data_IF_601809221792
#
_entry.id   IF_601809221792
#
_cell.length_a   1.000
_cell.length_b   1.000
_cell.length_c   1.000
_cell.angle_alpha   90.00
_cell.angle_beta   90.00
_cell.angle_gamma   90.00
#
_symmetry.space_group_name_H-M   'P 1'
#
loop_
_entity.id
_entity.type
_entity.pdbx_description
1 polymer ?
#
# COMPACT_ATOMS: atom_id res chain seq x y z
N UNK A 1 11.64 -6.31 -25.54
CA UNK A 1 11.53 -5.35 -25.71
C UNK A 1 11.47 -4.49 -27.18
N UNK A 2 10.58 -3.72 -27.43
CA UNK A 2 10.19 -2.95 -28.43
C UNK A 2 10.45 -1.24 -28.56
N UNK A 3 11.14 -1.09 -29.23
CA UNK A 3 11.63 0.33 -29.16
C UNK A 3 11.39 1.09 -30.85
N UNK A 4 10.78 2.52 -31.08
CA UNK A 4 10.83 3.12 -32.56
C UNK A 4 9.42 2.16 -32.85
N UNK A 5 8.87 2.54 -34.08
CA UNK A 5 8.39 1.32 -35.27
C UNK A 5 7.97 -0.47 -35.06
N UNK A 6 8.07 -0.17 -33.85
CA UNK A 6 7.77 -1.65 -33.81
C UNK A 6 6.39 -2.60 -32.86
N UNK A 7 6.45 -4.04 -33.76
CA UNK A 7 4.62 -4.64 -32.70
C UNK A 7 5.19 -5.49 -32.14
N UNK A 8 4.81 -5.16 -31.06
CA UNK A 8 4.77 -7.19 -30.10
C UNK A 8 3.59 -7.49 -30.14
N UNK A 9 3.50 -8.71 -30.13
CA UNK A 9 2.32 -9.93 -29.49
C UNK A 9 2.91 -10.68 -28.33
N UNK A 10 2.59 -10.44 -26.81
CA UNK A 10 2.65 -11.17 -25.97
C UNK A 10 1.42 -11.35 -25.26
N UNK A 11 1.71 -12.97 -25.03
CA UNK A 11 0.38 -13.80 -24.09
C UNK A 11 1.09 -14.49 -23.23
N UNK A 12 0.19 -14.90 -22.19
CA UNK A 12 0.49 -15.75 -21.62
C UNK A 12 1.21 -15.26 -20.35
N UNK A 13 2.34 -15.64 -19.50
CA UNK A 13 3.45 -15.23 -18.74
C UNK A 13 4.73 -14.60 -19.45
N UNK A 14 3.91 -13.22 -19.54
CA UNK A 14 5.54 -12.58 -20.63
C UNK A 14 5.66 -10.95 -20.13
N UNK A 15 6.61 -10.30 -19.99
CA UNK A 15 7.06 -9.46 -19.84
C UNK A 15 7.38 -8.28 -21.29
N UNK A 16 6.66 -6.91 -21.11
CA UNK A 16 7.49 -6.59 -22.39
C UNK A 16 7.42 -5.23 -21.98
N UNK A 17 8.86 -4.37 -22.54
CA UNK A 17 8.88 -2.85 -22.05
C UNK A 17 9.06 -2.43 -23.55
N UNK A 18 8.28 -1.09 -23.63
CA UNK A 18 7.75 -0.74 -25.00
C UNK A 18 8.18 0.86 -25.04
N UNK A 19 8.79 1.31 -25.87
CA UNK A 19 9.04 2.61 -25.83
C UNK A 19 9.01 3.48 -27.39
N UNK A 20 8.95 4.57 -27.65
CA UNK A 20 8.59 5.15 -28.72
C UNK A 20 7.22 5.07 -29.21
N UNK A 21 7.23 5.13 -31.25
CA UNK A 21 6.26 4.90 -31.27
C UNK A 21 5.99 3.59 -31.99
N UNK A 22 6.08 2.21 -30.94
CA UNK A 22 6.33 1.37 -30.77
C UNK A 22 4.34 0.54 -30.42
N UNK A 23 3.88 -0.71 -30.85
CA UNK A 23 2.41 -1.28 -30.99
C UNK A 23 3.09 -2.36 -29.92
N UNK A 24 1.75 -2.96 -28.74
CA UNK A 24 1.92 -4.11 -28.15
C UNK A 24 0.63 -4.49 -28.03
N UNK A 25 0.20 -5.59 -28.39
CA UNK A 25 -0.46 -6.60 -28.17
C UNK A 25 -0.70 -7.64 -27.33
N UNK A 26 -1.41 -8.01 -25.34
CA UNK A 26 -1.17 -8.25 -24.33
C UNK A 26 -2.21 -9.10 -24.08
N UNK A 27 -1.96 -9.66 -23.66
CA UNK A 27 -3.03 -11.10 -23.43
C UNK A 27 -2.88 -12.09 -22.07
N UNK A 28 -3.66 -12.54 -21.31
CA UNK A 28 -3.33 -13.31 -20.42
C UNK A 28 -2.71 -12.77 -18.97
N UNK A 29 -2.13 -13.21 -18.59
CA UNK A 29 -0.49 -13.12 -17.33
C UNK A 29 0.26 -12.20 -17.75
N UNK A 30 0.18 -10.74 -19.30
CA UNK A 30 1.49 -10.54 -19.12
C UNK A 30 1.49 -8.93 -18.24
N UNK A 31 3.18 -8.95 -18.31
CA UNK A 31 3.09 -7.06 -17.78
C UNK A 31 3.78 -6.71 -19.06
N UNK A 32 3.34 -5.15 -18.92
CA UNK A 32 3.56 -3.94 -20.50
C UNK A 32 3.93 -2.62 -19.54
N UNK A 33 5.16 -2.27 -20.31
CA UNK A 33 5.34 -0.91 -19.15
C UNK A 33 5.87 -0.49 -21.33
N UNK A 34 5.10 0.55 -21.13
CA UNK A 34 5.03 1.77 -21.93
C UNK A 34 5.20 2.78 -21.68
N UNK A 35 5.96 3.76 -22.49
CA UNK A 35 6.23 5.24 -22.91
C UNK A 35 6.37 5.53 -23.64
N UNK A 36 6.35 7.41 -23.91
CA UNK A 36 6.57 7.80 -25.33
C UNK A 36 5.14 7.61 -26.32
N UNK A 37 5.13 7.77 -27.08
CA UNK A 37 4.04 7.59 -28.06
C UNK A 37 3.59 5.95 -28.36
N UNK A 38 3.81 5.37 -27.37
CA UNK A 38 3.67 3.83 -27.89
C UNK A 38 2.48 3.29 -27.52
N UNK A 39 1.65 2.22 -28.20
CA UNK A 39 0.29 2.06 -28.03
C UNK A 39 0.07 1.02 -27.46
N UNK A 40 -0.99 0.39 -26.42
CA UNK A 40 -0.88 -1.14 -25.80
C UNK A 40 -2.39 -1.25 -25.81
N UNK A 41 -2.49 -2.26 -26.18
CA UNK A 41 -4.28 -3.14 -26.41
C UNK A 41 -3.80 -4.52 -25.76
N UNK A 42 -4.10 -4.34 -24.00
CA UNK A 42 -4.41 -5.18 -22.89
C UNK A 42 -6.04 -5.99 -22.77
N UNK A 43 -5.39 -7.23 -22.19
CA UNK A 43 -6.60 -8.04 -22.30
C UNK A 43 -6.40 -9.18 -21.41
N UNK A 44 -7.34 -9.76 -20.45
CA UNK A 44 -6.94 -10.63 -19.26
C UNK A 44 -6.96 -10.17 -18.18
N UNK A 45 -5.74 -11.21 -17.96
CA UNK A 45 -5.29 -10.38 -16.31
C UNK A 45 -3.81 -10.12 -16.60
N UNK A 46 -3.82 -8.97 -17.57
CA UNK A 46 -2.90 -8.36 -18.05
C UNK A 46 -2.11 -7.13 -16.87
N UNK A 47 -1.04 -6.43 -16.44
CA UNK A 47 -1.00 -5.32 -15.91
C UNK A 47 -0.06 -4.59 -16.99
N UNK A 48 -0.26 -3.47 -16.95
CA UNK A 48 -0.02 -2.34 -17.73
C UNK A 48 0.63 -0.96 -16.72
N UNK A 49 1.76 -0.38 -17.04
CA UNK A 49 2.13 0.91 -16.62
C UNK A 49 2.51 1.83 -17.69
N UNK A 50 1.57 2.70 -17.74
CA UNK A 50 2.14 3.49 -18.77
C UNK A 50 2.55 5.47 -18.39
N UNK A 51 3.75 5.76 -19.09
CA UNK A 51 4.11 6.43 -18.74
C UNK A 51 4.02 7.65 -20.09
N UNK A 52 4.10 8.86 -20.01
CA UNK A 52 4.21 9.70 -20.86
C UNK A 52 2.91 9.96 -22.16
N UNK A 53 3.08 10.04 -23.18
CA UNK A 53 2.02 10.03 -24.22
C UNK A 53 1.87 8.87 -24.65
N UNK A 54 1.56 7.86 -23.52
CA UNK A 54 1.52 6.31 -24.06
C UNK A 54 -0.07 6.45 -23.98
N UNK A 55 -0.70 5.31 -24.86
CA UNK A 55 -2.48 5.33 -25.54
C UNK A 55 -2.32 3.90 -24.79
N UNK A 56 -3.52 3.39 -23.71
CA UNK A 56 -3.97 2.55 -23.84
C UNK A 56 -5.24 2.13 -23.84
N UNK A 57 -5.56 1.04 -24.27
CA UNK A 57 -6.86 0.38 -24.84
C UNK A 57 -6.96 -0.84 -23.80
N UNK A 58 -7.72 -1.33 -22.67
CA UNK A 58 -7.64 -2.32 -21.36
C UNK A 58 -9.21 -2.80 -21.24
N UNK A 59 -9.05 -4.03 -21.67
CA UNK A 59 -10.26 -5.02 -21.40
C UNK A 59 -9.79 -6.05 -20.61
N UNK A 60 -10.99 -6.59 -20.13
CA UNK A 60 -11.12 -7.93 -19.32
C UNK A 60 -10.68 -7.50 -17.67
N UNK A 61 -9.84 -8.32 -17.44
CA UNK A 61 -9.54 -8.28 -15.64
C UNK A 61 -8.44 -7.46 -15.85
N UNK A 62 -8.10 -6.68 -16.72
CA UNK A 62 -6.53 -6.13 -17.09
C UNK A 62 -6.53 -4.57 -15.81
N UNK A 63 -5.35 -4.76 -15.51
CA UNK A 63 -4.74 -3.67 -14.76
C UNK A 63 -4.17 -2.15 -15.10
N UNK A 64 -4.40 -0.89 -14.70
CA UNK A 64 -3.63 0.11 -15.94
C UNK A 64 -3.28 1.01 -14.75
N UNK A 65 -2.22 1.00 -14.70
CA UNK A 65 -1.50 1.99 -13.75
C UNK A 65 -0.81 3.43 -14.69
N UNK A 66 -1.64 4.36 -14.87
CA UNK A 66 -1.50 5.39 -15.51
C UNK A 66 -0.71 6.68 -15.14
N UNK A 67 0.12 7.38 -15.96
CA UNK A 67 0.80 8.77 -15.07
C UNK A 67 1.59 9.78 -16.34
N UNK A 68 1.82 11.07 -16.07
CA UNK A 68 2.12 11.73 -17.11
C UNK A 68 1.07 12.12 -18.31
N UNK A 69 0.88 11.99 -19.08
CA UNK A 69 0.16 12.51 -20.34
C UNK A 69 -0.59 10.95 -20.91
N UNK A 70 -0.63 10.33 -20.04
CA UNK A 70 -0.86 8.79 -20.63
C UNK A 70 -2.63 8.75 -20.64
N UNK A 71 -3.02 8.13 -21.69
CA UNK A 71 -4.28 8.23 -22.30
C UNK A 71 -4.94 6.53 -22.27
N UNK A 72 -5.97 6.41 -21.34
CA UNK A 72 -6.62 4.93 -21.06
C UNK A 72 -8.31 4.59 -21.47
N UNK A 73 -8.44 4.05 -22.27
CA UNK A 73 -9.48 3.46 -22.73
C UNK A 73 -10.16 2.47 -21.98
N UNK A 74 -10.50 2.30 -20.97
CA UNK A 74 -10.59 1.00 -19.61
C UNK A 74 -12.48 0.22 -20.31
N UNK A 75 -12.64 -0.97 -20.41
CA UNK A 75 -13.98 -1.06 -20.26
C UNK A 75 -13.95 -2.81 -19.90
N UNK A 76 -15.32 -3.27 -19.67
CA UNK A 76 -15.51 -4.73 -19.15
C UNK A 76 -15.14 -4.58 -17.59
N UNK A 77 -14.72 -5.70 -16.81
CA UNK A 77 -13.79 -6.13 -15.40
C UNK A 77 -12.65 -5.43 -15.14
N UNK A 78 -11.96 -4.31 -15.77
CA UNK A 78 -10.97 -3.65 -16.13
C UNK A 78 -10.54 -2.65 -14.63
N UNK A 79 -9.75 -2.51 -14.18
CA UNK A 79 -9.47 -1.84 -13.15
C UNK A 79 -7.79 -0.48 -13.53
N UNK A 80 -8.06 1.12 -13.54
CA UNK A 80 -7.34 1.67 -13.63
C UNK A 80 -7.02 2.77 -12.33
N UNK A 81 -5.34 2.97 -12.28
CA UNK A 81 -4.93 4.19 -11.38
C UNK A 81 -4.35 4.76 -12.10
N UNK A 82 -5.07 6.18 -12.25
CA UNK A 82 -4.86 7.38 -12.62
C UNK A 82 -3.97 8.36 -11.80
N UNK A 83 -2.44 8.74 -11.69
CA UNK A 83 -1.76 9.17 -11.43
C UNK A 83 -1.30 10.74 -12.44
N UNK A 84 -0.72 11.77 -12.01
CA UNK A 84 -0.59 13.02 -12.58
C UNK A 84 -1.15 13.35 -13.68
N UNK A 85 -1.16 13.89 -15.06
CA UNK A 85 -1.97 14.87 -15.84
C UNK A 85 -2.38 13.13 -16.97
N UNK A 86 -2.49 11.96 -16.26
CA UNK A 86 -3.56 11.26 -17.15
C UNK A 86 -4.99 10.97 -17.54
N UNK A 87 -5.20 11.03 -18.81
CA UNK A 87 -6.77 10.98 -19.14
C UNK A 87 -6.87 9.69 -19.15
N UNK A 88 -8.03 9.63 -18.24
CA UNK A 88 -9.02 8.26 -18.26
C UNK A 88 -10.26 7.98 -19.37
N UNK A 89 -10.99 7.63 -19.67
CA UNK A 89 -11.97 7.10 -20.41
C UNK A 89 -12.34 5.46 -20.18
N UNK A 90 -13.46 5.66 -19.11
CA UNK A 90 -13.89 4.02 -18.17
C UNK A 90 -15.24 3.64 -18.69
N UNK A 91 -15.59 2.58 -19.11
CA UNK A 91 -16.93 2.26 -19.16
C UNK A 91 -17.62 1.77 -17.32
N UNK A 92 -19.05 2.18 -17.28
CA UNK A 92 -19.71 2.44 -16.19
C UNK A 92 -19.19 1.24 -14.83
N UNK A 93 -18.40 0.34 -15.60
CA UNK A 93 -18.28 -0.39 -14.42
C UNK A 93 -16.84 -0.74 -14.08
N UNK A 94 -15.88 -0.10 -14.71
CA UNK A 94 -14.39 -0.18 -14.51
C UNK A 94 -14.22 0.78 -13.56
N UNK A 95 -13.91 0.05 -11.97
CA UNK A 95 -13.02 0.78 -10.92
C UNK A 95 -12.03 1.55 -11.65
N UNK A 96 -11.84 3.11 -11.25
CA UNK A 96 -10.72 3.82 -11.12
C UNK A 96 -10.24 4.76 -10.04
N UNK A 97 -9.06 4.20 -9.47
CA UNK A 97 -8.80 4.84 -8.43
C UNK A 97 -7.87 6.36 -8.75
N UNK A 98 -8.42 6.97 -8.64
CA UNK A 98 -7.55 8.72 -8.58
C UNK A 98 -6.75 8.81 -7.53
N UNK A 99 -5.85 9.06 -8.03
CA UNK A 99 -4.12 9.55 -7.28
C UNK A 99 -3.96 10.87 -7.66
N UNK A 100 -4.91 11.37 -8.27
CA UNK A 100 -4.15 13.27 -8.77
C UNK A 100 -5.38 13.86 -9.08
N UNK A 101 -5.30 15.00 -8.18
CA UNK A 101 -6.07 16.13 -9.01
C UNK A 101 -6.04 16.41 -10.63
N UNK A 102 -4.56 16.04 -10.40
CA UNK A 102 -4.36 16.51 -12.13
C UNK A 102 -5.23 15.52 -13.19
N UNK A 103 -5.53 14.71 -12.65
CA UNK A 103 -6.01 13.39 -14.10
C UNK A 103 -7.48 13.89 -14.07
N UNK A 104 -7.34 13.81 -15.58
CA UNK A 104 -8.77 14.05 -16.01
C UNK A 104 -9.61 12.05 -16.21
N UNK A 105 -10.73 12.53 -15.84
CA UNK A 105 -11.30 10.79 -15.62
C UNK A 105 -12.95 10.98 -15.73
N UNK A 106 -13.36 10.34 -17.06
CA UNK A 106 -14.98 10.37 -17.52
C UNK A 106 -14.97 8.79 -17.66
N UNK A 107 -16.69 8.49 -16.68
CA UNK A 107 -17.29 7.68 -16.42
C UNK A 107 -16.41 6.30 -15.55
N UNK A 108 -16.70 4.96 -15.44
CA UNK A 108 -16.35 4.49 -14.30
C UNK A 108 -17.32 4.91 -13.36
N UNK A 109 -16.31 4.13 -11.75
CA UNK A 109 -16.42 4.35 -10.61
C UNK A 109 -15.35 4.35 -10.04
N UNK A 110 -15.42 6.11 -9.58
CA UNK A 110 -14.23 6.22 -8.90
C UNK A 110 -14.22 6.49 -7.76
N UNK A 111 -13.09 6.00 -6.84
CA UNK A 111 -12.57 5.85 -5.65
C UNK A 111 -11.46 6.61 -6.34
N UNK A 112 -12.18 7.84 -4.84
CA UNK A 112 -11.26 9.24 -5.13
C UNK A 112 -9.99 9.25 -4.01
N UNK A 113 -9.16 8.85 -4.08
CA UNK A 113 -8.10 8.68 -3.67
C UNK A 113 -7.34 10.47 -2.69
N UNK A 114 -7.43 11.20 -3.51
CA UNK A 114 -7.09 12.20 -3.56
C UNK A 114 -7.81 12.98 -2.39
N UNK A 115 -9.01 12.72 -1.91
CA UNK A 115 -9.85 13.75 -0.91
C UNK A 115 -9.36 12.54 0.29
N UNK A 116 -8.46 11.67 0.27
CA UNK A 116 -8.11 10.95 1.69
C UNK A 116 -6.92 11.79 2.59
N UNK A 117 -7.15 12.45 4.04
CA UNK A 117 -6.08 12.94 4.62
C UNK A 117 -5.95 12.51 5.43
N UNK A 118 -4.77 11.19 4.83
CA UNK A 118 -4.35 10.40 5.59
C UNK A 118 -3.36 10.56 6.75
N UNK A 119 -3.34 11.88 6.99
CA UNK A 119 -2.72 12.78 8.02
C UNK A 119 -3.09 12.40 9.25
N UNK A 120 -4.57 11.90 9.43
CA UNK A 120 -5.60 11.95 10.98
C UNK A 120 -5.70 10.95 10.78
N UNK A 121 -5.72 10.20 12.52
CA UNK A 121 -5.54 8.71 12.89
C UNK A 121 -6.88 8.14 12.21
N UNK A 122 -8.06 9.28 12.06
CA UNK A 122 -9.54 8.17 11.49
C UNK A 122 -9.07 8.03 10.35
N UNK A 123 -8.87 8.54 9.13
CA UNK A 123 -8.89 8.66 8.21
C UNK A 123 -7.65 7.31 7.71
N UNK A 124 -6.56 7.46 8.44
CA UNK A 124 -5.86 6.71 8.07
C UNK A 124 -6.06 5.03 8.45
N UNK A 125 -6.56 4.92 9.65
CA UNK A 125 -7.44 3.93 10.58
C UNK A 125 -8.19 2.96 9.06
N UNK A 126 -9.17 3.85 8.75
CA UNK A 126 -10.15 3.46 7.87
C UNK A 126 -9.32 3.30 6.66
N UNK A 127 -8.33 3.59 6.19
CA UNK A 127 -8.52 3.31 4.72
C UNK A 127 -7.20 2.07 4.98
N UNK A 128 -6.39 1.61 6.01
CA UNK A 128 -5.53 0.59 6.22
C UNK A 128 -6.59 -0.32 6.95
N UNK A 129 -8.20 -0.25 7.10
CA UNK A 129 -8.86 -1.44 7.47
C UNK A 129 -8.64 -1.75 8.88
N UNK A 130 -8.57 -0.87 9.83
CA UNK A 130 -8.22 -0.20 11.34
C UNK A 130 -9.47 -0.19 11.99
N UNK A 131 -9.96 -1.06 12.96
CA UNK A 131 -11.02 -0.68 13.59
C UNK A 131 -10.57 0.53 14.87
N UNK A 132 -11.41 1.59 15.40
CA UNK A 132 -11.24 2.18 16.02
C UNK A 132 -12.63 1.88 16.68
N UNK A 133 -12.14 1.45 18.35
CA UNK A 133 -13.12 1.19 19.66
C UNK A 133 -12.91 1.68 20.52
N UNK A 134 -13.77 2.12 21.30
CA UNK A 134 -13.49 2.88 22.24
C UNK A 134 -12.37 4.22 22.43
N UNK A 135 -12.35 4.52 21.33
CA UNK A 135 -11.35 5.51 21.45
C UNK A 135 -9.90 4.63 21.00
N UNK A 136 -9.51 3.59 21.11
CA UNK A 136 -8.52 2.95 20.40
C UNK A 136 -8.29 2.25 19.69
N UNK A 137 -7.40 2.02 19.22
CA UNK A 137 -6.89 0.99 17.67
C UNK A 137 -5.63 -0.12 18.34
N UNK A 138 -6.03 -1.28 17.43
CA UNK A 138 -5.34 -2.18 17.89
C UNK A 138 -3.92 -2.06 16.14
N UNK A 139 -2.67 -2.27 16.77
CA UNK A 139 -1.91 -2.01 15.96
C UNK A 139 -0.61 -2.95 16.44
N UNK A 140 0.66 -2.90 15.83
CA UNK A 140 1.36 -4.10 15.52
C UNK A 140 2.73 -3.93 15.72
N UNK A 141 3.55 -4.49 16.66
CA UNK A 141 5.27 -4.17 16.64
C UNK A 141 5.88 -5.74 16.35
N UNK A 142 6.88 -5.57 15.63
CA UNK A 142 7.58 -6.84 15.08
C UNK A 142 9.26 -6.29 16.07
N UNK A 143 9.55 -7.45 16.62
CA UNK A 143 10.55 -7.47 17.88
C UNK A 143 11.45 -8.53 17.79
N UNK A 144 12.71 -8.65 18.35
CA UNK A 144 13.55 -9.90 18.55
C UNK A 144 12.88 -10.68 19.98
N UNK A 145 13.79 -11.74 20.10
CA UNK A 145 13.80 -12.41 21.35
C UNK A 145 13.43 -11.69 22.67
N UNK A 146 14.10 -11.03 22.69
CA UNK A 146 14.07 -10.02 23.84
C UNK A 146 13.11 -9.10 23.74
N UNK A 147 12.00 -9.08 23.16
CA UNK A 147 11.06 -7.65 23.26
C UNK A 147 11.73 -6.58 23.36
N UNK A 148 12.77 -6.13 22.49
CA UNK A 148 13.51 -4.88 22.74
C UNK A 148 13.15 -3.89 21.27
N UNK A 149 12.78 -2.85 20.97
CA UNK A 149 12.94 -2.00 20.28
C UNK A 149 13.99 -0.96 20.77
N UNK A 150 14.28 -0.38 19.02
CA UNK A 150 15.17 1.22 19.61
C UNK A 150 16.14 0.91 19.86
N UNK A 151 17.20 -0.11 20.61
CA UNK A 151 18.46 -0.05 20.01
C UNK A 151 19.63 0.48 19.11
N UNK A 152 19.64 0.42 18.01
CA UNK A 152 20.07 0.64 16.87
C UNK A 152 20.21 2.11 16.85
N UNK A 153 18.51 3.13 17.97
CA UNK A 153 18.72 4.51 17.65
C UNK A 153 19.52 5.07 19.31
N UNK A 154 19.79 4.26 20.25
CA UNK A 154 20.21 4.70 21.55
C UNK A 154 19.03 4.48 22.68
N UNK A 155 17.66 4.08 21.98
CA UNK A 155 16.64 4.46 22.97
C UNK A 155 15.91 2.71 22.72
N UNK A 156 16.51 1.71 23.49
CA UNK A 156 16.20 0.43 24.12
C UNK A 156 14.85 0.74 25.10
N UNK A 157 13.90 0.03 24.33
CA UNK A 157 12.48 -0.33 24.89
C UNK A 157 11.62 -1.74 25.29
N UNK A 158 11.70 -2.02 26.04
CA UNK A 158 11.11 -3.20 26.37
C UNK A 158 9.73 -3.52 25.87
N UNK A 159 8.99 -4.08 25.37
CA UNK A 159 7.21 -4.02 25.21
C UNK A 159 7.07 -5.51 26.10
N UNK A 160 7.41 -5.52 27.37
CA UNK A 160 6.57 -6.67 28.19
C UNK A 160 5.26 -6.97 28.20
N UNK A 161 4.71 -7.71 27.67
CA UNK A 161 3.29 -8.43 27.72
C UNK A 161 2.54 -8.07 29.11
N UNK A 162 1.21 -7.07 28.98
CA UNK A 162 0.30 -6.47 29.37
C UNK A 162 0.58 -5.21 30.11
N UNK A 163 2.11 -4.57 30.06
CA UNK A 163 2.76 -3.19 30.49
C UNK A 163 2.14 -2.08 29.31
N UNK A 164 2.16 -1.17 30.16
CA UNK A 164 1.90 0.18 29.25
C UNK A 164 3.44 0.45 29.51
N UNK A 165 3.62 0.96 27.61
CA UNK A 165 4.90 1.43 27.58
C UNK A 165 4.69 2.81 26.88
N UNK A 166 5.49 3.40 27.68
CA UNK A 166 5.59 4.90 27.17
C UNK A 166 7.17 5.43 26.40
N UNK A 167 6.99 6.34 25.83
CA UNK A 167 8.40 7.47 25.01
C UNK A 167 8.70 8.42 25.75
N UNK A 168 9.51 9.30 26.27
CA UNK A 168 10.24 10.46 26.59
C UNK A 168 10.12 11.42 25.57
N UNK A 169 10.71 10.96 24.16
CA UNK A 169 10.75 11.96 23.13
C UNK A 169 9.81 12.26 22.00
N UNK A 170 8.13 12.25 22.19
CA UNK A 170 7.42 12.13 22.00
C UNK A 170 6.72 13.46 20.84
N UNK A 171 6.92 13.30 19.62
CA UNK A 171 6.91 14.20 18.72
C UNK A 171 5.64 13.97 17.65
N UNK A 172 4.73 15.17 17.37
CA UNK A 172 3.60 15.08 16.87
C UNK A 172 3.93 15.34 15.30
N UNK A 173 4.84 15.25 14.97
CA UNK A 173 5.09 15.62 13.24
C UNK A 173 5.01 14.90 12.61
N UNK A 174 4.87 14.79 11.39
CA UNK A 174 4.39 13.85 10.12
C UNK A 174 5.70 13.38 9.96
N UNK A 175 6.81 12.79 10.68
CA UNK A 175 8.29 12.02 9.90
C UNK A 175 8.56 10.88 11.14
N UNK A 176 9.50 10.29 10.77
CA UNK A 176 9.92 9.20 11.66
C UNK A 176 11.03 10.07 12.52
N UNK A 177 10.87 9.05 13.52
CA UNK A 177 11.27 9.69 14.80
C UNK A 177 10.14 10.10 16.31
N UNK A 178 10.88 10.20 16.85
CA UNK A 178 9.74 10.77 18.51
C UNK A 178 8.54 10.18 18.75
N UNK A 179 8.52 9.51 19.44
CA UNK A 179 7.51 8.08 19.57
C UNK A 179 7.63 6.30 19.32
N UNK A 180 6.62 5.95 19.90
CA UNK A 180 6.76 4.74 19.57
C UNK A 180 6.32 4.18 18.66
N UNK A 181 6.93 3.61 18.01
CA UNK A 181 6.39 3.36 16.28
C UNK A 181 5.80 1.65 15.91
N UNK A 182 4.43 1.68 15.58
CA UNK A 182 3.98 0.44 14.67
C UNK A 182 3.47 0.79 13.60
N UNK A 183 2.97 -0.55 13.21
CA UNK A 183 2.56 -0.90 11.56
C UNK A 183 1.19 -0.76 11.62
N UNK A 184 0.17 -0.90 10.64
CA UNK A 184 -1.40 -1.34 10.74
C UNK A 184 -1.05 -2.68 10.39
N UNK A 185 -2.22 -3.76 10.44
CA UNK A 185 -2.11 -4.71 9.80
C UNK A 185 -3.58 -5.04 10.01
N UNK A 186 -4.40 -5.01 9.00
CA UNK A 186 -5.10 -6.25 8.53
C UNK A 186 -4.74 -6.39 6.81
N UNK A 187 -4.66 -7.75 6.36
CA UNK A 187 -5.54 -8.95 7.36
C UNK A 187 -3.91 -9.41 8.10
N UNK A 188 -2.61 -9.21 8.17
CA UNK A 188 -1.21 -9.85 8.49
C UNK A 188 -0.30 -8.97 8.50
N UNK A 189 0.35 -9.00 9.99
CA UNK A 189 2.00 -8.49 10.64
C UNK A 189 2.71 -8.43 9.37
N UNK A 190 2.79 -8.83 8.59
CA UNK A 190 3.52 -8.69 7.26
C UNK A 190 4.80 -6.80 7.15
N UNK A 191 3.76 -6.17 7.54
CA UNK A 191 4.11 -4.77 7.40
C UNK A 191 5.04 -4.18 8.57
N UNK A 192 4.58 -4.82 9.85
CA UNK A 192 5.74 -5.01 11.36
C UNK A 192 7.14 -5.15 10.95
N UNK A 193 7.05 -6.55 10.17
CA UNK A 193 8.17 -7.36 9.43
C UNK A 193 8.85 -6.66 8.35
N UNK A 194 7.96 -5.90 7.44
CA UNK A 194 9.40 -4.93 6.41
C UNK A 194 9.75 -3.90 7.39
N UNK A 195 9.11 -3.61 8.71
CA UNK A 195 10.43 -2.67 9.49
C UNK A 195 11.40 -3.14 9.99
N UNK A 196 11.57 -4.51 10.36
CA UNK A 196 12.09 -5.43 10.81
C UNK A 196 12.19 -6.94 10.37
N UNK A 197 12.91 -7.19 9.28
CA UNK A 197 13.27 -8.34 8.43
C UNK A 197 13.69 -9.40 9.63
N UNK A 198 14.13 -9.18 10.39
CA UNK A 198 15.01 -10.11 10.88
C UNK A 198 14.04 -10.19 12.83
N UNK A 199 12.79 -9.98 12.43
CA UNK A 199 12.07 -9.97 13.55
C UNK A 199 11.27 -11.47 13.93
N UNK A 200 11.60 -11.61 15.19
CA UNK A 200 11.32 -13.84 15.79
C UNK A 200 9.73 -13.70 16.56
N UNK A 201 9.79 -12.37 16.92
CA UNK A 201 8.31 -12.09 17.87
C UNK A 201 7.65 -11.31 17.46
N UNK A 202 6.04 -10.90 17.11
CA UNK A 202 5.45 -9.72 16.75
C UNK A 202 4.15 -9.49 18.17
N UNK A 203 3.97 -8.14 18.75
CA UNK A 203 2.87 -8.06 19.44
C UNK A 203 1.36 -7.13 18.89
N UNK A 204 0.54 -7.40 19.49
CA UNK A 204 -0.48 -6.65 19.64
C UNK A 204 -0.65 -5.58 20.64
N UNK A 205 -0.72 -4.28 20.36
CA UNK A 205 -0.63 -3.52 20.88
C UNK A 205 -1.73 -2.28 20.93
N UNK A 206 -2.43 -2.09 21.98
CA UNK A 206 -3.41 -0.98 21.91
C UNK A 206 -2.85 0.29 21.96
N UNK A 207 -3.98 1.35 21.31
CA UNK A 207 -2.70 2.90 21.28
C UNK A 207 -4.07 3.50 21.12
N UNK A 208 -3.70 4.81 21.80
CA UNK A 208 -5.12 6.04 21.62
C UNK A 208 -5.54 6.27 20.42
N UNK A 209 -6.20 6.35 19.86
CA UNK A 209 -6.24 6.84 18.31
C UNK A 209 -6.18 8.01 18.20
N UNK A 210 -6.40 9.01 19.61
CA UNK A 210 -6.45 10.39 19.50
C UNK A 210 -4.54 11.04 19.27
N UNK A 211 -3.87 9.80 19.82
CA UNK A 211 -2.72 10.53 19.68
C UNK A 211 -2.15 9.53 18.90
N UNK A 212 -2.77 8.99 18.03
CA UNK A 212 -2.09 8.35 16.96
C UNK A 212 -1.51 9.22 16.02
N UNK A 213 -0.63 9.42 15.64
CA UNK A 213 0.45 10.41 14.30
C UNK A 213 0.76 8.99 12.89
N UNK A 214 -0.31 9.33 12.28
CA UNK A 214 0.09 8.52 10.57
C UNK A 214 1.36 9.10 10.39
N UNK A 215 2.44 8.38 9.65
CA UNK A 215 3.77 9.19 9.25
C UNK A 215 3.41 8.62 7.50
N UNK A 216 2.88 9.75 6.96
CA UNK A 216 2.61 9.75 5.13
C UNK A 216 3.88 9.50 4.59
N UNK A 217 4.57 10.05 4.93
CA UNK A 217 5.99 9.88 4.32
C UNK A 217 6.88 8.88 4.30
N UNK A 218 6.43 7.44 2.98
CA UNK A 218 6.93 6.39 3.13
C UNK A 218 6.12 5.03 2.54
N UNK A 219 6.85 4.40 1.70
CA UNK A 219 6.25 3.34 1.14
C UNK A 219 5.52 2.49 1.73
N UNK A 220 6.10 1.79 2.97
CA UNK A 220 5.22 0.66 4.19
C UNK A 220 4.49 2.11 5.00
N UNK A 221 3.12 1.90 5.29
CA UNK A 221 2.54 2.52 5.83
C UNK A 221 2.73 2.00 7.37
N UNK A 222 3.26 3.26 7.97
CA UNK A 222 2.95 3.07 9.66
C UNK A 222 2.78 4.40 10.33
N UNK A 223 2.46 4.46 11.77
CA UNK A 223 2.15 5.35 12.62
C UNK A 223 3.08 5.43 14.02
N UNK A 224 3.24 6.43 14.63
CA UNK A 224 3.39 6.40 15.99
C UNK A 224 2.81 7.30 16.85
N UNK A 225 3.02 6.42 18.45
CA UNK A 225 2.05 7.40 19.54
C UNK A 225 3.21 8.00 20.62
N UNK A 226 2.86 8.45 21.47
CA UNK A 226 3.72 8.47 22.80
C UNK A 226 3.68 7.43 23.91
N UNK A 227 2.39 6.38 23.85
CA UNK A 227 1.94 5.82 24.74
C UNK A 227 1.30 4.45 24.03
N UNK A 228 1.46 3.32 24.27
CA UNK A 228 0.55 1.41 24.10
C UNK A 228 0.99 0.96 25.29
N UNK A 229 -0.43 -0.15 25.00
CA UNK A 229 -0.89 -0.82 25.77
C UNK A 229 -0.77 -2.47 25.54
N UNK A 230 0.48 -3.12 25.51
CA UNK A 230 0.88 -4.93 25.18
C UNK A 230 -0.03 -5.51 25.77
N UNK A 231 -0.84 -5.89 24.49
CA UNK A 231 -1.93 -7.37 24.83
C UNK A 231 -1.41 -8.28 24.63
N UNK A 232 -0.71 -8.74 24.01
CA UNK A 232 -0.51 -10.52 23.54
C UNK A 232 0.33 -10.26 22.39
N UNK A 233 0.77 -11.48 22.72
CA UNK A 233 1.74 -12.22 21.34
C UNK A 233 0.96 -12.41 20.02
N UNK A 234 1.26 -12.20 18.85
CA UNK A 234 0.86 -13.00 17.64
C UNK A 234 1.82 -13.04 16.53
N UNK A 235 1.02 -13.99 15.68
CA UNK A 235 2.34 -14.98 14.64
C UNK A 235 2.46 -13.70 13.87
N UNK A 236 3.44 -14.01 12.68
CA UNK A 236 3.62 -13.00 11.67
C UNK A 236 2.69 -12.64 10.80
N UNK A 237 1.49 -13.39 11.07
CA UNK A 237 0.27 -13.23 10.39
C UNK A 237 -0.90 -12.99 11.35
N UNK A 238 -0.66 -12.46 12.54
CA UNK A 238 -1.57 -11.20 12.98
C UNK A 238 -2.54 -12.79 13.98
N UNK A 239 -2.78 -13.65 14.08
CA UNK A 239 -2.83 -14.34 14.67
C UNK A 239 -2.57 -14.50 15.91
N UNK A 240 -3.22 -14.53 17.21
CA UNK A 240 -3.34 -14.54 18.37
C UNK A 240 -2.37 -15.49 18.90
N UNK A 241 -1.33 -15.91 19.47
CA UNK A 241 -0.87 -17.18 20.06
C UNK A 241 -0.97 -17.49 21.23
N UNK A 242 -1.50 -18.48 21.43
CA UNK A 242 -2.30 -18.46 23.35
C UNK A 242 -1.20 -19.82 23.20
N UNK A 243 -0.48 -19.05 24.24
CA UNK A 243 -0.21 -20.03 25.21
C UNK A 243 -0.94 -21.08 25.86
N UNK A 244 -1.11 -22.64 24.82
CA UNK A 244 -1.84 -23.79 25.91
C UNK A 244 -0.78 -24.06 27.24
N UNK A 245 -1.07 -23.69 27.83
CA UNK A 245 -0.62 -24.27 29.68
C UNK A 245 0.07 -25.56 29.29
N UNK A 246 1.13 -25.74 29.29
CA UNK A 246 1.90 -27.41 28.85
C UNK A 246 2.03 -27.68 29.92
N UNK A 247 0.96 -28.65 30.42
CA UNK A 247 0.99 -29.15 32.50
C UNK A 247 2.15 -28.56 33.00
N UNK A 248 2.01 -28.36 34.07
CA UNK A 248 2.72 -28.22 34.95
C UNK A 248 4.21 -29.08 35.24
#
# INVERSE_FOLDING_TARGET
QASGSATVQASGSATVQASGSATVQASGSATVQASGSATVQASGSATVQAYGSATVQASGSATVQASGSATVQAYGTSGVHAHGHSTVTAGSHVAVHLHSGQATVTGGVIIDVTQLDLTTAAAWCDHHGLTVTDGTVILYKALGDDLTAGGNYGKPTVYTVGDTVTCDDWDDRDECGGGLHFSPTSPTPHMATQYRYDATRWLAVEVDAATLRPITGGGTPKAKAPACRVLHEVDAFGRRITVTEATR
#
